data_IF_182349946509
#
_entry.id   IF_182349946509
#
_cell.length_a   1.000
_cell.length_b   1.000
_cell.length_c   1.000
_cell.angle_alpha   90.00
_cell.angle_beta   90.00
_cell.angle_gamma   90.00
#
_symmetry.space_group_name_H-M   'P 1'
#
loop_
_entity.id
_entity.type
_entity.pdbx_description
1 polymer ?
#
# COMPACT_ATOMS: atom_id res chain seq x y z
N UNK A 1 -12.69 -19.04 3.62
CA UNK A 1 -12.13 -20.38 4.56
C UNK A 1 -11.24 -19.88 5.56
N UNK A 2 -11.76 -19.77 6.42
CA UNK A 2 -11.05 -19.25 8.15
C UNK A 2 -9.44 -20.39 8.14
N UNK A 3 -8.39 -19.95 7.78
CA UNK A 3 -7.36 -20.54 7.21
C UNK A 3 -6.72 -21.68 8.64
N UNK A 4 -7.08 -20.64 9.52
CA UNK A 4 -6.51 -21.42 10.78
C UNK A 4 -6.77 -20.94 12.21
N UNK A 5 -8.31 -20.84 12.26
CA UNK A 5 -9.21 -20.34 13.07
C UNK A 5 -8.75 -20.01 14.26
N UNK A 6 -7.94 -18.71 14.14
CA UNK A 6 -7.78 -17.17 14.72
C UNK A 6 -8.26 -16.72 14.00
N UNK A 7 -7.67 -15.42 14.70
CA UNK A 7 -8.28 -13.33 14.74
C UNK A 7 -7.11 -13.17 15.01
N UNK A 8 -6.54 -11.98 14.97
CA UNK A 8 -5.54 -10.99 15.31
C UNK A 8 -6.63 -10.07 16.31
N UNK A 9 -5.47 -10.21 17.49
CA UNK A 9 -6.11 -9.03 18.77
C UNK A 9 -5.00 -7.99 18.04
N UNK A 10 -3.79 -7.91 18.93
CA UNK A 10 -3.07 -6.75 18.59
C UNK A 10 -1.11 -7.34 17.32
N UNK A 11 -1.18 -5.91 16.73
CA UNK A 11 0.33 -6.72 15.92
C UNK A 11 1.17 -5.34 16.94
N UNK A 12 2.64 -5.67 17.29
CA UNK A 12 2.88 -5.21 18.28
C UNK A 12 4.85 -4.85 17.69
N UNK A 13 5.25 -3.55 17.67
CA UNK A 13 6.26 -3.17 17.35
C UNK A 13 7.81 -4.15 18.15
N UNK A 14 7.13 -5.12 18.80
CA UNK A 14 8.18 -5.50 20.07
C UNK A 14 7.45 -6.66 20.62
N UNK A 15 8.17 -7.99 20.74
CA UNK A 15 8.41 -9.14 21.10
C UNK A 15 7.29 -9.24 21.97
N UNK A 16 6.25 -10.50 21.95
CA UNK A 16 6.19 -10.90 20.60
C UNK A 16 5.15 -10.23 19.70
N UNK A 17 5.48 -10.56 18.48
CA UNK A 17 5.21 -9.59 16.96
C UNK A 17 3.76 -9.35 17.18
N UNK A 18 3.21 -10.30 17.54
CA UNK A 18 1.53 -10.65 17.31
C UNK A 18 1.02 -11.43 18.51
N UNK A 19 -0.09 -10.85 19.49
CA UNK A 19 -1.15 -11.47 19.79
C UNK A 19 -2.63 -11.68 18.95
N UNK A 20 -3.03 -13.20 19.35
CA UNK A 20 -4.12 -13.35 18.36
C UNK A 20 -4.77 -14.34 19.34
N UNK A 21 -6.11 -14.30 18.95
CA UNK A 21 -6.83 -15.73 19.76
C UNK A 21 -7.06 -16.80 18.72
N UNK A 22 -6.87 -17.95 18.74
CA UNK A 22 -7.24 -19.32 18.65
C UNK A 22 -8.36 -19.67 18.99
N UNK A 23 -9.05 -20.49 18.54
CA UNK A 23 -10.39 -21.29 18.72
C UNK A 23 -10.16 -22.50 18.83
N UNK A 24 -10.31 -23.11 20.45
CA UNK A 24 -9.74 -24.80 20.31
C UNK A 24 -10.83 -25.28 20.33
N UNK A 25 -11.96 -25.11 20.06
CA UNK A 25 -13.14 -26.34 19.91
C UNK A 25 -14.57 -25.65 20.99
N UNK A 26 -13.73 -25.64 22.10
CA UNK A 26 -14.92 -25.01 23.62
C UNK A 26 -14.44 -23.62 23.57
N UNK A 27 -13.70 -22.36 23.10
CA UNK A 27 -13.66 -21.31 23.33
C UNK A 27 -12.33 -20.99 22.43
N UNK A 28 -11.86 -19.78 23.08
CA UNK A 28 -11.03 -18.54 22.38
C UNK A 28 -9.64 -18.68 23.38
N UNK A 29 -8.59 -19.60 22.97
CA UNK A 29 -7.19 -19.21 23.58
C UNK A 29 -6.71 -17.98 23.49
N UNK A 30 -6.04 -17.02 23.97
CA UNK A 30 -4.95 -16.31 23.70
C UNK A 30 -3.47 -16.54 23.31
N UNK A 31 -3.12 -16.69 22.11
CA UNK A 31 -1.52 -16.98 21.46
C UNK A 31 -0.60 -16.08 21.55
N UNK A 32 0.40 -15.96 21.94
CA UNK A 32 1.70 -15.22 20.93
C UNK A 32 1.93 -15.67 19.19
N UNK A 33 2.72 -14.98 18.79
CA UNK A 33 3.17 -15.23 17.50
C UNK A 33 4.58 -14.06 17.46
N UNK A 34 5.29 -14.94 17.49
CA UNK A 34 6.35 -14.23 16.43
C UNK A 34 6.88 -15.04 14.55
N UNK A 35 6.67 -13.46 14.14
CA UNK A 35 6.72 -13.47 12.81
C UNK A 35 8.45 -13.63 12.16
N UNK A 36 9.13 -14.76 11.48
CA UNK A 36 10.52 -14.41 10.96
C UNK A 36 10.37 -15.03 9.59
N UNK A 37 11.57 -14.18 8.82
CA UNK A 37 12.29 -14.87 7.77
C UNK A 37 12.56 -16.21 7.40
N UNK A 38 13.40 -16.85 8.86
CA UNK A 38 14.14 -18.20 9.09
C UNK A 38 13.59 -18.32 10.53
N UNK A 39 12.91 -19.88 10.35
CA UNK A 39 12.28 -20.32 11.90
C UNK A 39 13.77 -20.00 12.96
N UNK A 40 15.02 -19.96 12.51
CA UNK A 40 16.23 -19.98 13.14
C UNK A 40 16.30 -18.49 13.76
N UNK A 41 15.93 -17.58 12.91
CA UNK A 41 16.01 -16.13 13.53
C UNK A 41 15.94 -15.78 14.64
N UNK A 42 14.42 -16.52 15.28
CA UNK A 42 14.09 -16.20 16.88
C UNK A 42 15.00 -16.59 17.52
N UNK A 43 15.92 -17.67 17.26
CA UNK A 43 17.21 -17.53 18.36
C UNK A 43 18.55 -16.41 18.43
N UNK A 44 18.65 -16.10 17.15
CA UNK A 44 19.52 -15.34 16.73
C UNK A 44 19.04 -13.65 17.36
N UNK A 45 17.79 -13.69 17.19
CA UNK A 45 17.17 -12.29 18.20
C UNK A 45 16.98 -12.48 19.54
N UNK A 46 17.68 -13.97 20.11
CA UNK A 46 17.49 -13.91 21.80
C UNK A 46 15.87 -14.14 22.11
N UNK A 47 15.13 -14.24 21.46
CA UNK A 47 13.92 -14.48 22.11
C UNK A 47 13.76 -15.37 22.84
N UNK A 48 12.80 -15.19 23.93
CA UNK A 48 12.49 -16.13 25.38
C UNK A 48 11.27 -16.75 24.68
N UNK A 49 11.49 -18.38 24.80
CA UNK A 49 10.51 -19.26 24.19
C UNK A 49 9.25 -19.26 25.24
N UNK A 50 9.61 -19.39 26.35
CA UNK A 50 8.29 -18.64 27.35
C UNK A 50 7.44 -17.71 27.08
N UNK A 51 7.48 -17.05 26.13
CA UNK A 51 6.84 -16.06 25.75
C UNK A 51 6.30 -15.98 24.30
N UNK A 52 6.08 -17.39 24.19
CA UNK A 52 5.69 -17.38 22.09
C UNK A 52 5.45 -18.64 22.63
N UNK A 53 4.18 -18.90 21.60
CA UNK A 53 3.48 -20.19 21.58
C UNK A 53 3.67 -20.82 19.63
N UNK A 54 3.57 -19.79 18.76
CA UNK A 54 3.84 -19.86 17.64
C UNK A 54 4.87 -18.91 17.34
N UNK A 55 5.77 -19.67 16.13
CA UNK A 55 6.70 -18.92 15.01
C UNK A 55 5.43 -19.21 13.76
N UNK A 56 5.65 -18.05 12.97
CA UNK A 56 5.08 -17.87 12.16
C UNK A 56 6.48 -17.65 10.64
N UNK A 57 7.41 -18.38 9.86
CA UNK A 57 8.09 -18.28 9.13
C UNK A 57 7.49 -18.36 7.71
N UNK A 58 9.01 -17.31 7.07
CA UNK A 58 8.42 -17.73 5.75
C UNK A 58 9.62 -19.46 5.41
N UNK A 59 10.78 -19.61 5.83
CA UNK A 59 11.09 -20.98 5.77
C UNK A 59 11.67 -21.40 6.74
N UNK A 60 11.08 -23.02 7.23
CA UNK A 60 11.44 -23.20 8.10
C UNK A 60 13.09 -24.30 8.20
N UNK A 61 14.00 -23.37 8.74
CA UNK A 61 15.16 -23.90 8.86
C UNK A 61 15.68 -24.84 10.12
N UNK A 62 15.06 -24.68 11.10
CA UNK A 62 15.09 -25.23 12.69
C UNK A 62 14.16 -26.51 12.46
N UNK A 63 14.49 -27.27 11.72
CA UNK A 63 13.86 -28.95 12.23
C UNK A 63 14.35 -29.47 13.61
N UNK A 64 14.92 -29.37 13.96
CA UNK A 64 15.42 -29.79 15.19
C UNK A 64 15.27 -29.02 16.71
N UNK A 65 14.37 -28.22 16.09
CA UNK A 65 14.00 -26.99 17.31
C UNK A 65 13.36 -28.60 18.90
N UNK A 66 13.79 -27.86 20.33
CA UNK A 66 13.94 -28.81 21.30
C UNK A 66 12.28 -28.57 22.06
N UNK A 67 11.96 -29.94 22.13
CA UNK A 67 10.43 -29.92 22.40
C UNK A 67 10.10 -29.56 23.54
N UNK A 68 11.09 -29.51 24.56
CA UNK A 68 11.04 -28.22 26.09
C UNK A 68 10.47 -27.02 25.67
N UNK A 69 10.42 -26.22 24.07
CA UNK A 69 10.10 -24.61 23.99
C UNK A 69 8.62 -25.14 23.70
N UNK A 70 8.00 -25.97 22.83
CA UNK A 70 6.36 -26.19 23.39
C UNK A 70 5.98 -25.25 21.90
N UNK A 71 7.03 -24.75 20.79
CA UNK A 71 6.52 -24.01 19.80
C UNK A 71 6.03 -24.46 18.52
N UNK A 72 5.39 -24.09 17.85
CA UNK A 72 4.63 -24.52 16.96
C UNK A 72 5.27 -23.53 15.63
N UNK A 73 5.88 -24.31 14.64
CA UNK A 73 6.45 -23.25 13.99
C UNK A 73 5.63 -23.80 12.91
N UNK A 74 5.13 -22.53 12.13
CA UNK A 74 3.57 -22.59 10.76
C UNK A 74 5.06 -21.88 9.75
N UNK A 75 5.43 -22.97 8.97
CA UNK A 75 6.16 -22.44 7.22
C UNK A 75 5.13 -21.97 6.31
N UNK A 76 5.29 -21.02 5.86
CA UNK A 76 4.53 -19.79 4.22
C UNK A 76 5.38 -20.43 3.41
N UNK A 77 6.14 -20.89 3.01
CA UNK A 77 7.04 -21.42 1.97
C UNK A 77 6.06 -22.22 1.03
N UNK A 78 6.22 -23.38 1.63
CA UNK A 78 5.47 -24.84 1.37
C UNK A 78 3.93 -24.52 1.42
N UNK A 79 3.34 -24.20 2.25
CA UNK A 79 1.52 -23.43 2.62
C UNK A 79 1.35 -23.27 1.02
N UNK A 80 1.90 -21.74 1.17
CA UNK A 80 1.62 -21.01 -0.36
C UNK A 80 1.38 -21.86 -1.51
N UNK A 81 2.49 -22.40 -1.75
CA UNK A 81 2.01 -23.86 -2.76
C UNK A 81 0.69 -24.49 -3.13
N UNK A 82 0.10 -24.86 -2.18
CA UNK A 82 -1.22 -25.39 -2.02
C UNK A 82 -3.00 -24.50 -1.75
N UNK A 83 -2.63 -23.13 -1.95
CA UNK A 83 -3.51 -22.11 -1.30
C UNK A 83 -3.63 -21.78 -2.87
N UNK A 84 -4.85 -22.17 -3.71
CA UNK A 84 -5.70 -21.70 -4.81
C UNK A 84 -4.80 -19.92 -5.14
N UNK A 85 -4.46 -20.43 -6.70
CA UNK A 85 -4.07 -19.12 -7.42
C UNK A 85 -5.32 -17.94 -7.13
N UNK A 86 -5.18 -17.10 -6.72
CA UNK A 86 -6.38 -16.41 -6.69
C UNK A 86 -6.63 -15.36 -8.20
N UNK A 87 -7.87 -15.74 -8.70
CA UNK A 87 -7.75 -15.17 -10.15
C UNK A 87 -7.27 -13.49 -9.81
N UNK A 88 -6.09 -13.47 -10.80
CA UNK A 88 -6.05 -11.79 -10.42
C UNK A 88 -7.27 -11.49 -11.58
N UNK A 89 -8.06 -11.07 -11.33
CA UNK A 89 -8.96 -9.85 -11.92
C UNK A 89 -8.14 -8.85 -12.36
N UNK A 90 -8.37 -8.59 -13.85
CA UNK A 90 -7.96 -7.33 -14.03
C UNK A 90 -9.08 -6.20 -13.37
N UNK A 91 -8.15 -5.50 -12.51
CA UNK A 91 -9.38 -4.45 -12.50
C UNK A 91 -10.62 -3.46 -13.36
N UNK A 92 -11.14 -3.32 -13.40
CA UNK A 92 -12.31 -2.74 -14.27
C UNK A 92 -11.73 -1.69 -14.28
N UNK A 93 -11.68 -1.05 -16.05
CA UNK A 93 -11.81 0.26 -16.23
C UNK A 93 -12.82 0.63 -15.78
N UNK A 94 -12.97 0.99 -14.84
CA UNK A 94 -14.71 1.77 -14.66
C UNK A 94 -15.77 0.80 -14.29
N UNK A 95 -16.12 -0.28 -14.42
CA UNK A 95 -16.97 -1.00 -14.55
C UNK A 95 -17.34 -1.41 -12.45
N UNK A 96 -18.35 -0.21 -11.89
CA UNK A 96 -18.51 -0.35 -10.83
C UNK A 96 -19.09 -1.36 -10.10
N UNK A 97 -17.94 -2.44 -9.38
CA UNK A 97 -18.79 -2.89 -8.43
C UNK A 97 -19.73 -2.45 -7.15
N UNK A 98 -20.63 -2.96 -7.28
CA UNK A 98 -21.29 -2.75 -6.11
C UNK A 98 -20.67 -1.84 -4.85
N UNK A 99 -19.78 -2.48 -3.76
CA UNK A 99 -18.53 -1.80 -3.38
C UNK A 99 -18.21 -0.38 -3.86
N UNK A 100 -17.33 -0.40 -5.42
CA UNK A 100 -16.92 0.78 -6.27
C UNK A 100 -18.45 2.09 -5.67
N UNK A 101 -19.44 1.98 -5.82
CA UNK A 101 -20.75 2.91 -6.08
C UNK A 101 -21.02 3.25 -4.64
N UNK A 102 -20.63 2.28 -3.31
CA UNK A 102 -20.60 2.94 -2.07
C UNK A 102 -19.73 3.60 -1.98
N UNK A 103 -18.29 3.30 -2.44
CA UNK A 103 -17.10 4.45 -1.85
C UNK A 103 -17.04 5.60 -3.03
N UNK A 104 -17.58 5.41 -4.43
CA UNK A 104 -17.85 7.05 -4.97
C UNK A 104 -18.62 8.02 -4.57
N UNK A 105 -19.89 7.48 -3.51
CA UNK A 105 -20.88 8.04 -2.65
C UNK A 105 -19.61 9.22 -1.88
N UNK A 106 -19.56 7.82 -1.22
CA UNK A 106 -18.71 8.17 0.00
C UNK A 106 -17.48 9.57 0.04
N UNK A 107 -16.52 9.49 -1.48
CA UNK A 107 -15.88 9.81 -1.57
C UNK A 107 -16.61 11.67 -2.29
N UNK A 108 -17.37 11.66 -2.86
CA UNK A 108 -17.95 12.79 -3.33
C UNK A 108 -18.76 13.12 -2.36
N UNK A 109 -19.45 12.74 -1.17
CA UNK A 109 -20.31 13.45 -0.02
C UNK A 109 -20.35 14.93 0.22
N UNK A 110 -18.90 15.62 0.30
CA UNK A 110 -18.66 16.48 0.37
C UNK A 110 -18.22 18.02 -0.38
N UNK A 111 -18.49 16.87 -1.58
CA UNK A 111 -18.11 17.97 -2.49
C UNK A 111 -19.72 18.77 -3.61
N UNK A 112 -19.28 20.37 -3.71
CA UNK A 112 -20.65 20.98 -4.29
C UNK A 112 -20.41 20.18 -5.60
N UNK A 113 -21.53 21.03 -6.38
CA UNK A 113 -21.70 20.19 -7.60
C UNK A 113 -20.71 20.76 -8.79
N UNK A 114 -20.61 21.62 -8.89
CA UNK A 114 -19.37 21.94 -9.23
C UNK A 114 -18.06 21.57 -9.63
N UNK A 115 -17.81 20.84 -8.35
CA UNK A 115 -16.38 20.18 -7.96
C UNK A 115 -16.78 19.36 -8.50
N UNK A 116 -17.87 18.10 -8.50
CA UNK A 116 -18.02 17.06 -8.92
C UNK A 116 -18.17 16.75 -10.28
N UNK A 117 -18.32 18.17 -10.95
CA UNK A 117 -18.49 17.84 -12.16
C UNK A 117 -16.72 17.70 -12.82
N UNK A 118 -15.98 19.05 -11.92
CA UNK A 118 -14.37 18.77 -11.89
C UNK A 118 -13.93 17.09 -11.86
N UNK A 119 -14.65 16.20 -11.39
CA UNK A 119 -13.94 15.55 -10.57
C UNK A 119 -14.40 14.40 -11.85
N UNK A 120 -15.16 14.65 -12.61
CA UNK A 120 -15.91 13.34 -13.60
C UNK A 120 -15.08 13.87 -14.66
N UNK A 121 -14.93 15.11 -15.05
CA UNK A 121 -13.48 15.42 -16.20
C UNK A 121 -12.55 15.15 -16.21
N UNK A 122 -11.54 15.84 -14.45
CA UNK A 122 -10.58 14.99 -14.37
C UNK A 122 -10.15 13.42 -14.34
N UNK A 123 -11.29 12.93 -14.00
CA UNK A 123 -11.32 11.22 -14.12
C UNK A 123 -11.16 10.84 -15.57
N UNK A 124 -11.95 11.44 -16.47
CA UNK A 124 -11.75 11.10 -18.07
C UNK A 124 -10.41 11.25 -18.38
N UNK A 125 -10.27 12.43 -18.26
CA UNK A 125 -8.57 12.51 -18.71
C UNK A 125 -7.30 11.88 -18.32
N UNK A 126 -7.76 11.21 -16.58
CA UNK A 126 -6.77 10.22 -16.04
C UNK A 126 -6.50 9.28 -16.73
N UNK A 127 -7.94 8.45 -17.04
CA UNK A 127 -7.95 7.17 -17.15
C UNK A 127 -7.75 7.15 -18.91
N UNK A 128 -7.81 8.52 -19.39
CA UNK A 128 -7.57 8.46 -21.18
C UNK A 128 -6.05 8.23 -21.11
N UNK A 129 -4.53 8.83 -20.24
CA UNK A 129 -3.47 9.04 -20.53
C UNK A 129 -3.24 7.90 -20.87
N UNK A 130 -3.23 6.94 -20.73
CA UNK A 130 -2.25 5.49 -20.97
C UNK A 130 -3.33 4.68 -20.73
N UNK A 131 -3.51 3.82 -21.42
CA UNK A 131 -4.13 2.32 -21.08
C UNK A 131 -3.98 1.54 -20.05
N UNK A 132 -2.80 1.65 -19.56
CA UNK A 132 -2.38 0.82 -18.26
C UNK A 132 -2.88 1.54 -17.03
N UNK A 133 -3.60 2.64 -17.03
CA UNK A 133 -4.07 3.43 -15.91
C UNK A 133 -5.08 2.62 -15.63
N UNK A 134 -5.29 2.30 -14.00
CA UNK A 134 -6.29 2.28 -13.27
C UNK A 134 -7.08 3.32 -11.99
N UNK A 135 -8.00 2.93 -12.15
CA UNK A 135 -8.98 4.17 -10.56
C UNK A 135 -9.04 2.53 -9.48
N UNK A 136 -8.70 3.33 -8.43
CA UNK A 136 -9.48 3.08 -7.17
C UNK A 136 -10.07 3.52 -6.04
N UNK A 137 -11.22 3.58 -6.01
CA UNK A 137 -11.98 4.39 -4.76
C UNK A 137 -11.39 3.99 -3.47
N UNK A 138 -11.66 4.98 -2.70
CA UNK A 138 -11.70 5.01 -0.84
C UNK A 138 -12.65 6.44 -0.68
N UNK A 139 -12.35 5.96 0.53
CA UNK A 139 -13.53 6.81 1.25
C UNK A 139 -13.13 8.40 1.27
N UNK A 140 -11.65 8.71 1.72
CA UNK A 140 -11.78 9.92 1.31
C UNK A 140 -10.53 10.54 0.14
N UNK A 141 -10.03 9.31 -0.25
CA UNK A 141 -9.15 9.67 -1.77
C UNK A 141 -9.54 8.62 -2.59
N UNK A 142 -8.82 9.39 -4.06
CA UNK A 142 -9.52 7.96 -5.30
C UNK A 142 -7.82 8.21 -5.51
N UNK A 143 -7.12 6.96 -5.63
CA UNK A 143 -5.75 6.68 -6.65
C UNK A 143 -6.09 6.18 -8.16
N UNK A 144 -4.59 6.73 -8.74
CA UNK A 144 -4.70 6.58 -10.22
C UNK A 144 -3.60 5.87 -10.17
N UNK A 145 -3.61 4.63 -10.30
CA UNK A 145 -2.44 3.65 -10.80
C UNK A 145 -1.94 3.27 -11.96
N UNK A 146 -0.18 2.65 -12.27
CA UNK A 146 -0.09 2.10 -13.86
C UNK A 146 1.27 0.79 -13.66
N UNK A 147 0.33 -0.08 -13.71
CA UNK A 147 -0.49 -0.97 -13.00
C UNK A 147 0.69 -1.35 -11.63
N UNK A 148 1.44 -1.07 -11.45
CA UNK A 148 2.17 -1.24 -10.22
C UNK A 148 2.43 -0.65 -8.75
N UNK A 149 2.51 0.78 -9.23
CA UNK A 149 2.52 1.96 -8.19
C UNK A 149 1.53 3.29 -8.84
N UNK A 150 0.76 4.17 -7.76
CA UNK A 150 0.02 4.96 -7.76
C UNK A 150 0.76 6.30 -7.76
N UNK A 151 0.60 7.12 -9.14
CA UNK A 151 1.20 7.87 -9.31
C UNK A 151 0.47 9.58 -9.01
N UNK A 152 -1.08 9.20 -8.51
CA UNK A 152 -1.83 10.54 -8.08
C UNK A 152 -2.96 9.74 -7.59
N UNK A 153 -3.00 11.08 -6.28
CA UNK A 153 -4.64 10.85 -5.95
C UNK A 153 -4.99 12.17 -5.82
N UNK A 154 -6.47 12.01 -5.64
CA UNK A 154 -7.31 12.86 -5.39
C UNK A 154 -8.32 13.17 -4.45
N UNK A 155 -8.16 14.01 -3.70
CA UNK A 155 -8.86 14.35 -2.51
C UNK A 155 -9.93 15.16 -3.19
N UNK A 156 -11.24 14.67 -2.57
CA UNK A 156 -12.46 16.00 -2.65
C UNK A 156 -12.06 16.83 -1.50
N UNK A 157 -12.87 18.11 -1.70
CA UNK A 157 -12.71 19.24 -0.66
C UNK A 157 -14.32 19.83 -0.84
N UNK A 158 -15.11 20.81 -0.37
CA UNK A 158 -16.27 21.66 -1.10
C UNK A 158 -16.19 22.06 -2.38
N UNK A 159 -14.91 22.80 -2.59
CA UNK A 159 -14.87 23.85 -4.00
C UNK A 159 -13.67 23.62 -4.36
N UNK A 160 -13.55 22.32 -4.34
CA UNK A 160 -12.02 22.05 -5.35
C UNK A 160 -11.86 20.67 -4.96
N UNK A 161 -11.05 20.13 -5.86
CA UNK A 161 -10.30 18.90 -5.84
C UNK A 161 -8.57 19.37 -5.52
N UNK A 162 -8.38 18.60 -4.19
CA UNK A 162 -6.37 18.72 -3.78
C UNK A 162 -5.88 17.06 -4.67
N UNK A 163 -4.94 17.18 -5.52
CA UNK A 163 -4.19 16.53 -6.30
C UNK A 163 -3.27 16.11 -5.48
N UNK A 164 -2.65 15.11 -4.99
CA UNK A 164 -1.37 14.93 -4.60
C UNK A 164 -0.87 14.18 -6.03
N UNK A 165 0.46 14.04 -5.97
CA UNK A 165 1.00 13.84 -7.41
C UNK A 165 2.52 13.53 -6.97
N UNK A 166 2.80 12.44 -7.54
CA UNK A 166 4.46 12.02 -7.58
C UNK A 166 5.52 12.70 -8.54
N UNK A 167 6.37 13.37 -7.74
CA UNK A 167 7.13 14.22 -8.90
C UNK A 167 8.61 13.24 -8.67
N UNK A 168 8.98 12.39 -7.74
CA UNK A 168 10.04 12.28 -7.32
C UNK A 168 11.42 12.77 -7.09
N UNK A 169 10.93 14.30 -6.61
CA UNK A 169 11.74 15.21 -6.45
C UNK A 169 11.71 16.17 -6.70
N UNK A 170 11.31 15.89 -7.91
CA UNK A 170 11.64 16.90 -9.17
C UNK A 170 10.52 17.99 -9.45
N UNK A 171 11.05 19.20 -9.19
CA UNK A 171 10.26 20.28 -9.95
C UNK A 171 9.24 20.16 -10.75
N UNK A 172 8.10 20.69 -10.44
CA UNK A 172 7.07 20.88 -11.74
C UNK A 172 6.33 22.23 -11.50
N UNK A 173 6.22 22.62 -12.46
CA UNK A 173 5.28 23.74 -12.66
C UNK A 173 3.96 23.58 -12.23
N UNK A 174 3.42 25.12 -11.18
CA UNK A 174 1.70 24.67 -10.61
C UNK A 174 1.63 23.77 -9.26
N UNK A 175 2.86 23.02 -9.11
CA UNK A 175 2.92 21.86 -7.91
C UNK A 175 3.81 22.23 -6.43
N UNK A 176 3.24 22.44 -5.71
CA UNK A 176 4.74 22.59 -4.73
C UNK A 176 4.54 21.53 -3.91
N UNK A 177 5.69 21.16 -3.46
CA UNK A 177 6.35 20.36 -2.62
C UNK A 177 5.36 19.70 -1.23
N UNK A 178 5.38 18.42 -1.08
CA UNK A 178 5.11 18.31 0.28
C UNK A 178 5.19 16.80 0.81
N UNK A 179 5.98 15.99 0.07
CA UNK A 179 7.05 15.25 0.86
C UNK A 179 8.08 14.75 -0.31
N UNK A 180 9.37 14.42 -0.04
CA UNK A 180 10.20 14.60 -0.87
C UNK A 180 10.21 13.84 -2.19
N UNK A 181 9.50 12.87 -2.02
CA UNK A 181 8.72 12.17 -3.74
C UNK A 181 7.42 12.79 -3.87
N UNK A 182 6.89 13.25 -3.43
CA UNK A 182 5.64 14.00 -3.29
C UNK A 182 4.95 15.27 -3.63
N UNK A 183 4.30 15.93 -4.85
CA UNK A 183 4.32 17.42 -4.56
C UNK A 183 2.18 17.26 -4.58
N UNK A 184 2.15 18.65 -4.38
CA UNK A 184 0.06 18.99 -4.00
C UNK A 184 0.14 20.12 -4.97
N UNK A 185 -1.00 19.97 -6.09
CA UNK A 185 -1.60 20.84 -6.76
C UNK A 185 -3.04 20.91 -6.19
N UNK A 186 -4.05 21.72 -6.57
CA UNK A 186 -5.44 22.76 -6.41
C UNK A 186 -6.03 22.29 -7.81
N UNK A 187 -7.26 21.66 -8.27
CA UNK A 187 -8.24 21.83 -9.00
C UNK A 187 -9.43 22.48 -8.90
N UNK A 188 -9.67 23.82 -8.54
CA UNK A 188 -10.92 24.80 -8.43
C UNK A 188 -11.58 25.06 -9.68
N UNK A 189 -10.98 25.06 -10.86
CA UNK A 189 -11.65 25.58 -12.33
C UNK A 189 -11.25 24.55 -13.53
N UNK A 190 -11.87 24.93 -14.71
CA UNK A 190 -11.39 24.18 -15.76
C UNK A 190 -10.08 24.78 -16.38
N UNK A 191 -9.52 26.20 -16.15
CA UNK A 191 -8.34 26.52 -16.61
C UNK A 191 -7.52 25.49 -15.77
N UNK A 192 -7.78 25.49 -14.24
CA UNK A 192 -6.54 24.62 -13.68
C UNK A 192 -6.89 22.78 -14.14
N UNK A 193 -7.93 22.95 -14.34
CA UNK A 193 -7.97 21.62 -14.89
C UNK A 193 -7.05 21.07 -16.50
N UNK A 194 -7.31 21.79 -17.24
CA UNK A 194 -6.72 21.85 -18.26
C UNK A 194 -5.64 21.91 -18.57
N UNK A 195 -4.81 22.35 -17.31
CA UNK A 195 -3.59 22.56 -17.00
C UNK A 195 -2.76 21.16 -16.22
N UNK A 196 -3.68 20.73 -15.86
CA UNK A 196 -3.05 19.27 -14.60
C UNK A 196 -3.02 17.96 -15.55
N UNK A 197 -3.46 18.15 -17.00
CA UNK A 197 -2.85 16.91 -17.83
C UNK A 197 -1.78 16.49 -18.24
N UNK A 198 -1.35 17.89 -18.34
CA UNK A 198 0.67 17.67 -18.54
C UNK A 198 1.47 17.49 -16.83
N UNK A 199 1.00 17.67 -16.03
CA UNK A 199 1.88 17.18 -15.23
C UNK A 199 1.38 15.72 -14.37
N UNK A 200 0.02 15.31 -14.71
CA UNK A 200 -0.53 14.13 -14.90
C UNK A 200 0.58 13.06 -15.95
N UNK A 201 0.74 13.25 -16.57
CA UNK A 201 1.72 12.93 -17.95
C UNK A 201 3.44 12.83 -17.47
N UNK A 202 3.55 13.99 -17.20
CA UNK A 202 4.78 13.75 -16.21
C UNK A 202 4.99 12.92 -15.12
N UNK A 203 4.24 12.86 -14.25
CA UNK A 203 3.72 12.26 -13.41
C UNK A 203 4.10 10.58 -13.50
N UNK A 204 3.12 10.16 -14.43
CA UNK A 204 3.37 9.10 -14.98
C UNK A 204 4.50 8.13 -15.67
N UNK A 205 5.39 9.15 -16.15
CA UNK A 205 6.67 9.25 -16.56
C UNK A 205 7.33 8.86 -15.60
N UNK A 206 7.42 9.45 -14.50
CA UNK A 206 8.96 9.55 -13.36
C UNK A 206 8.13 8.47 -12.52
N UNK A 207 7.04 7.94 -12.44
CA UNK A 207 6.61 6.56 -11.42
C UNK A 207 6.98 5.41 -12.45
N UNK A 208 7.48 5.57 -13.52
CA UNK A 208 7.63 4.35 -14.17
C UNK A 208 9.23 4.22 -14.64
N UNK A 209 9.62 5.49 -14.66
CA UNK A 209 11.34 5.53 -14.42
C UNK A 209 11.85 4.85 -13.44
N UNK A 210 11.05 5.01 -12.23
CA UNK A 210 11.58 5.04 -10.76
C UNK A 210 11.33 3.33 -10.50
N UNK A 211 10.45 2.95 -11.37
CA UNK A 211 9.71 1.49 -11.24
C UNK A 211 11.30 0.64 -11.48
N UNK A 212 11.15 0.90 -12.96
CA UNK A 212 12.32 0.50 -13.68
C UNK A 212 13.82 0.63 -12.94
N UNK A 213 14.20 1.51 -12.16
CA UNK A 213 15.19 1.93 -11.56
C UNK A 213 15.34 1.33 -10.05
N UNK A 214 14.14 0.11 -9.91
CA UNK A 214 13.68 0.00 -8.53
C UNK A 214 13.83 0.83 -7.56
N UNK A 215 13.64 2.10 -8.11
CA UNK A 215 13.56 2.93 -6.34
C UNK A 215 12.23 3.30 -5.52
N UNK A 216 12.71 3.42 -3.92
CA UNK A 216 11.10 3.63 -3.26
C UNK A 216 10.60 4.48 -3.61
N UNK A 217 9.03 4.41 -4.04
CA UNK A 217 8.41 5.47 -3.89
C UNK A 217 7.08 5.68 -3.48
N UNK A 218 7.09 4.91 -2.26
CA UNK A 218 6.62 5.02 -1.06
C UNK A 218 6.89 6.85 -0.43
N UNK A 219 5.60 7.14 0.47
CA UNK A 219 5.11 8.14 1.11
C UNK A 219 5.83 8.72 1.77
N UNK A 220 6.87 7.88 2.14
CA UNK A 220 8.19 8.37 3.35
C UNK A 220 9.46 8.37 2.74
N UNK A 221 9.69 7.75 1.21
CA UNK A 221 10.77 7.87 0.70
C UNK A 221 11.58 8.94 0.70
N UNK A 222 12.96 8.51 0.96
CA UNK A 222 13.85 10.18 0.90
C UNK A 222 14.25 9.89 -0.34
N UNK A 223 14.63 11.07 -1.04
CA UNK A 223 15.02 11.00 -2.03
C UNK A 223 16.58 10.55 -1.95
N UNK A 224 16.75 9.46 -3.12
CA UNK A 224 18.64 8.92 -2.68
C UNK A 224 19.50 10.16 -3.29
N UNK A 225 20.35 10.72 -2.12
CA UNK A 225 20.94 11.42 -2.51
C UNK A 225 22.28 11.17 -3.52
N UNK A 226 22.31 11.50 -4.56
CA UNK A 226 23.67 11.47 -5.18
C UNK A 226 24.86 11.38 -4.10
N UNK A 227 25.47 10.40 -4.03
CA UNK A 227 26.55 10.32 -3.35
C UNK A 227 27.94 11.04 -3.50
N UNK A 228 27.91 12.70 -3.46
CA UNK A 228 28.70 13.30 -3.80
C UNK A 228 29.96 12.69 -3.17
N UNK A 229 30.90 12.31 -3.82
CA UNK A 229 32.23 11.55 -3.37
C UNK A 229 33.04 12.76 -3.07
N UNK A 230 32.73 13.15 -1.53
CA UNK A 230 33.32 13.88 -1.03
C UNK A 230 35.05 12.92 -0.75
N UNK A 231 35.40 12.56 -1.70
CA UNK A 231 36.88 12.54 -1.41
C UNK A 231 37.42 14.03 -1.06
N UNK A 232 37.71 14.35 -0.34
CA UNK A 232 38.63 15.85 -0.13
C UNK A 232 39.14 15.36 1.39
N UNK A 233 40.60 14.73 1.36
CA UNK A 233 42.06 14.77 1.62
C UNK A 233 41.90 14.72 3.82
#
# INVERSE_FOLDING_TARGET
>A
VEDLNMYIEEIKPGYPDCIARRFVGNGWERVSIEFELNAKNFLQHKHDPNYCDIIVCWENDWTDCPKEYKLEIVELKSLIKELPNREIKRPTKGQKTVDEEGKEKLFLKFANENTKKLFYKANEILLSIDEKVWRNFGEKYTSYYSPQRVFTYLRMQKTGIRVLIFNNGKKMDGVRNQQPKWGIFRISSEKDLNQSENIWKRSLELIRESIMNNENTGWYAKIEEEEIEGNSD
#
